data_IF_682839334240
#
_entry.id   IF_682839334240
#
_cell.length_a   1.000
_cell.length_b   1.000
_cell.length_c   1.000
_cell.angle_alpha   90.00
_cell.angle_beta   90.00
_cell.angle_gamma   90.00
#
_symmetry.space_group_name_H-M   'P 1'
#
loop_
_entity.id
_entity.type
_entity.pdbx_description
1 polymer ?
#
# COMPACT_ATOMS: atom_id res chain seq x y z
N UNK A 1 -37.01 -29.88 7.12
CA UNK A 1 -35.74 -29.70 8.33
C UNK A 1 -34.79 -28.64 7.99
N UNK A 2 -34.31 -28.23 7.09
CA UNK A 2 -33.37 -26.78 6.54
C UNK A 2 -33.80 -25.58 6.62
N UNK A 3 -35.35 -26.17 5.78
CA UNK A 3 -35.53 -24.49 5.52
C UNK A 3 -36.22 -24.21 7.08
N UNK A 4 -36.55 -24.58 8.26
CA UNK A 4 -36.67 -24.40 9.09
C UNK A 4 -35.62 -23.92 10.07
N UNK A 5 -34.88 -24.13 9.74
CA UNK A 5 -33.62 -23.96 10.15
C UNK A 5 -32.65 -22.09 9.73
N UNK A 6 -33.15 -22.26 8.36
CA UNK A 6 -32.80 -21.24 7.72
C UNK A 6 -33.55 -20.14 8.09
N UNK A 7 -35.09 -20.35 8.33
CA UNK A 7 -36.18 -18.93 8.75
C UNK A 7 -35.72 -18.43 10.26
N UNK A 8 -35.09 -19.28 11.07
CA UNK A 8 -34.59 -18.88 12.63
C UNK A 8 -33.20 -18.46 12.35
N UNK A 9 -32.03 -18.60 11.71
CA UNK A 9 -31.09 -18.05 11.49
C UNK A 9 -31.02 -16.38 11.11
N UNK A 10 -32.11 -16.25 10.23
CA UNK A 10 -32.70 -14.63 9.30
C UNK A 10 -33.09 -13.95 10.29
N UNK A 11 -33.73 -14.73 11.40
CA UNK A 11 -34.34 -13.16 12.43
C UNK A 11 -33.18 -13.77 14.02
N UNK A 12 -32.11 -14.26 13.86
CA UNK A 12 -30.96 -14.35 14.36
C UNK A 12 -29.95 -13.01 14.19
N UNK A 13 -29.41 -12.76 13.24
CA UNK A 13 -28.99 -12.21 12.45
C UNK A 13 -29.60 -10.60 13.44
N UNK A 14 -29.35 -9.84 13.95
CA UNK A 14 -30.23 -8.98 14.33
C UNK A 14 -30.88 -8.20 12.81
N UNK A 15 -31.94 -7.47 13.03
CA UNK A 15 -32.67 -6.76 12.08
C UNK A 15 -31.90 -5.70 12.02
N UNK A 16 -31.36 -5.64 10.77
CA UNK A 16 -31.04 -4.26 10.46
C UNK A 16 -31.95 -2.95 11.36
N UNK A 17 -31.47 -2.06 12.33
CA UNK A 17 -32.73 -1.34 12.28
C UNK A 17 -33.32 -0.03 11.33
N UNK A 18 -32.84 0.08 10.65
CA UNK A 18 -32.80 1.02 9.56
C UNK A 18 -31.95 2.03 10.16
N UNK A 19 -31.29 2.24 11.31
CA UNK A 19 -30.58 3.34 11.49
C UNK A 19 -29.29 3.60 11.30
N UNK A 20 -28.38 2.85 10.88
CA UNK A 20 -27.42 2.62 9.85
C UNK A 20 -28.15 3.32 8.51
N UNK A 21 -28.58 2.61 7.94
CA UNK A 21 -29.17 3.00 6.61
C UNK A 21 -29.87 4.41 6.60
N UNK A 22 -30.54 4.95 7.52
CA UNK A 22 -30.95 6.45 7.86
C UNK A 22 -29.77 7.57 8.25
N UNK A 23 -28.82 7.29 8.38
CA UNK A 23 -27.89 7.88 8.81
C UNK A 23 -26.90 9.33 7.93
N UNK A 24 -27.26 10.27 8.11
CA UNK A 24 -26.75 11.15 6.41
C UNK A 24 -25.56 10.79 6.50
N UNK A 25 -25.25 11.36 4.94
CA UNK A 25 -23.95 10.54 4.47
C UNK A 25 -22.59 11.08 4.91
N UNK A 26 -22.50 12.61 5.41
CA UNK A 26 -22.12 12.96 6.53
C UNK A 26 -21.22 12.47 7.72
N UNK A 27 -22.66 11.62 8.48
CA UNK A 27 -22.17 10.79 9.33
C UNK A 27 -21.32 9.34 9.16
N UNK A 28 -21.48 9.03 7.74
CA UNK A 28 -21.58 7.54 7.46
C UNK A 28 -20.06 7.94 6.91
N UNK A 29 -19.54 8.86 6.00
CA UNK A 29 -18.15 9.32 5.68
C UNK A 29 -17.23 9.45 6.93
N UNK A 30 -17.59 10.19 8.31
CA UNK A 30 -16.87 10.35 9.27
C UNK A 30 -16.52 9.52 10.08
N UNK A 31 -17.72 8.25 9.96
CA UNK A 31 -17.52 6.43 10.53
C UNK A 31 -16.30 5.84 9.52
N UNK A 32 -16.12 6.09 8.38
CA UNK A 32 -15.48 5.30 7.30
C UNK A 32 -14.18 6.03 7.61
N UNK A 33 -14.35 7.07 7.50
CA UNK A 33 -13.10 8.19 8.19
C UNK A 33 -12.11 7.59 9.57
N UNK A 34 -12.88 7.14 10.31
CA UNK A 34 -12.61 7.13 11.48
C UNK A 34 -12.17 5.13 11.83
N UNK A 35 -13.35 4.70 11.30
CA UNK A 35 -12.80 3.11 10.41
C UNK A 35 -11.41 2.72 9.84
N UNK A 36 -11.21 3.96 8.65
CA UNK A 36 -9.71 3.73 8.20
C UNK A 36 -8.75 4.21 8.65
N UNK A 37 -8.90 5.12 9.64
CA UNK A 37 -7.60 5.61 10.42
C UNK A 37 -7.77 4.46 11.33
N UNK A 38 -8.72 4.11 12.24
CA UNK A 38 -8.23 3.34 13.11
C UNK A 38 -7.46 1.47 12.56
N UNK A 39 -8.30 1.34 11.50
CA UNK A 39 -7.53 0.18 10.99
C UNK A 39 -5.96 0.44 10.56
N UNK A 40 -5.40 1.10 9.97
CA UNK A 40 -3.95 2.01 10.04
C UNK A 40 -3.35 1.82 10.96
N UNK A 41 -3.82 2.02 12.07
CA UNK A 41 -2.98 2.20 13.25
C UNK A 41 -2.76 0.45 13.75
N UNK A 42 -3.90 0.03 13.52
CA UNK A 42 -3.81 -1.44 13.91
C UNK A 42 -2.63 -2.75 12.45
N UNK A 43 -2.64 -1.59 11.01
CA UNK A 43 -1.94 -2.24 10.64
C UNK A 43 -0.57 -1.76 10.57
N UNK A 44 -0.09 -0.32 11.26
CA UNK A 44 1.29 0.21 11.56
C UNK A 44 2.17 -1.04 11.36
N UNK A 45 2.15 -1.74 13.02
CA UNK A 45 3.33 -2.65 13.71
C UNK A 45 3.63 -3.64 12.14
N UNK A 46 2.92 -4.07 10.92
CA UNK A 46 3.49 -4.60 9.90
C UNK A 46 4.18 -4.32 9.05
N UNK A 47 3.49 -2.89 8.88
CA UNK A 47 4.50 -1.79 8.07
C UNK A 47 5.60 -1.41 8.68
N UNK A 48 5.75 -1.64 9.95
CA UNK A 48 7.13 -1.07 10.07
C UNK A 48 8.30 -2.57 10.77
N UNK A 49 7.53 -3.36 10.31
CA UNK A 49 7.69 -4.77 10.36
C UNK A 49 8.47 -4.82 9.07
N UNK A 50 7.89 -4.61 8.01
CA UNK A 50 8.07 -5.01 6.33
C UNK A 50 8.74 -4.18 6.49
N UNK A 51 9.38 -2.57 6.37
CA UNK A 51 10.32 -1.86 6.54
C UNK A 51 11.80 -2.15 6.71
N UNK A 52 11.80 -2.98 8.30
CA UNK A 52 12.84 -3.45 8.87
C UNK A 52 13.74 -4.49 8.21
N UNK A 53 12.44 -5.77 7.08
CA UNK A 53 13.00 -7.10 6.73
C UNK A 53 13.31 -6.26 5.26
N UNK A 54 12.91 -5.28 4.70
CA UNK A 54 12.92 -4.84 2.98
C UNK A 54 14.72 -3.82 3.61
N UNK A 55 14.89 -3.26 4.56
CA UNK A 55 16.44 -2.58 4.74
C UNK A 55 17.33 -3.86 5.59
N UNK A 56 16.85 -5.66 5.76
CA UNK A 56 17.47 -6.01 6.41
C UNK A 56 18.19 -5.92 7.78
N UNK A 57 17.63 -5.36 8.37
CA UNK A 57 17.31 -5.24 9.91
C UNK A 57 17.06 -5.90 11.03
N UNK A 58 16.15 -6.80 10.07
CA UNK A 58 15.68 -8.49 10.58
C UNK A 58 15.60 -9.21 9.70
N UNK A 59 15.89 -10.58 9.75
CA UNK A 59 15.83 -12.02 9.06
C UNK A 59 14.10 -12.52 9.76
N UNK A 60 13.33 -12.71 8.87
CA UNK A 60 12.23 -13.57 8.90
C UNK A 60 12.56 -14.39 9.39
N UNK A 61 11.95 -15.09 10.91
CA UNK A 61 11.57 -16.23 11.30
C UNK A 61 11.37 -17.74 9.85
N UNK A 62 12.11 -18.66 10.83
CA UNK A 62 11.97 -19.94 10.41
C UNK A 62 10.25 -20.03 9.79
N UNK A 63 9.09 -19.84 10.99
CA UNK A 63 7.45 -19.87 10.71
C UNK A 63 7.10 -19.28 9.53
N UNK A 64 7.71 -17.84 9.57
CA UNK A 64 7.07 -17.09 8.50
C UNK A 64 7.58 -17.51 7.17
N UNK A 65 8.91 -18.15 7.09
CA UNK A 65 9.40 -18.44 5.36
C UNK A 65 8.37 -19.65 5.53
N UNK A 66 8.17 -20.53 6.32
CA UNK A 66 7.53 -21.83 5.94
C UNK A 66 5.87 -21.24 5.97
N UNK A 67 5.04 -20.50 5.98
CA UNK A 67 3.91 -19.68 5.75
C UNK A 67 4.23 -18.85 4.57
N UNK A 68 5.29 -18.38 4.53
CA UNK A 68 5.41 -17.56 3.33
C UNK A 68 5.18 -18.85 1.67
N UNK A 69 6.23 -19.84 1.96
CA UNK A 69 5.64 -20.34 1.31
C UNK A 69 4.92 -21.80 0.78
N UNK A 70 4.06 -21.67 1.87
CA UNK A 70 2.76 -22.50 1.61
C UNK A 70 1.71 -21.22 1.10
N UNK A 71 1.63 -20.24 0.96
CA UNK A 71 0.92 -19.54 0.80
C UNK A 71 1.39 -19.04 -0.77
N UNK A 72 2.60 -18.87 -1.18
CA UNK A 72 2.70 -18.78 -2.83
C UNK A 72 2.84 -20.21 -3.60
N UNK A 73 2.90 -21.45 -2.77
CA UNK A 73 2.27 -22.95 -3.42
C UNK A 73 0.47 -22.44 -3.80
N UNK A 74 -0.27 -22.05 -2.94
CA UNK A 74 -1.93 -21.94 -2.91
C UNK A 74 -2.28 -20.55 -4.14
N UNK A 75 -1.73 -19.50 -4.09
CA UNK A 75 -1.57 -18.34 -5.37
C UNK A 75 -1.47 -19.09 -6.16
N UNK A 76 -0.35 -19.83 -6.28
CA UNK A 76 0.24 -20.00 -7.87
C UNK A 76 -0.86 -21.38 -8.11
N UNK A 77 -1.44 -22.25 -7.91
CA UNK A 77 -2.66 -23.02 -7.87
C UNK A 77 -3.73 -22.15 -8.50
N UNK A 78 -4.53 -21.09 -7.83
CA UNK A 78 -5.13 -19.99 -7.98
C UNK A 78 -5.28 -19.51 -9.11
N UNK A 79 -3.86 -18.72 -9.14
CA UNK A 79 -3.43 -18.25 -10.44
C UNK A 79 -3.80 -19.30 -11.95
N UNK A 80 -2.87 -20.47 -11.72
CA UNK A 80 -3.00 -21.64 -13.21
C UNK A 80 -4.36 -21.60 -13.11
N UNK A 81 -5.22 -22.01 -12.17
CA UNK A 81 -6.67 -22.24 -12.35
C UNK A 81 -7.59 -20.57 -13.64
N UNK A 82 -6.96 -19.74 -13.13
CA UNK A 82 -7.96 -18.79 -13.45
C UNK A 82 -7.65 -17.73 -14.59
N UNK A 83 -6.40 -17.85 -14.98
CA UNK A 83 -5.76 -17.06 -15.88
C UNK A 83 -5.30 -17.32 -17.40
N UNK A 84 -5.35 -16.77 -18.32
CA UNK A 84 -4.48 -16.57 -19.56
C UNK A 84 -2.63 -16.79 -19.70
N UNK A 85 -1.96 -17.43 -20.59
CA UNK A 85 -0.40 -17.08 -19.45
C UNK A 85 0.20 -16.21 -19.66
N UNK A 86 0.51 -15.25 -18.43
CA UNK A 86 1.24 -14.55 -18.41
C UNK A 86 2.30 -14.67 -17.67
N UNK A 87 3.56 -15.23 -18.03
CA UNK A 87 4.34 -15.48 -16.85
C UNK A 87 5.07 -14.86 -16.59
N UNK A 88 4.54 -14.91 -15.10
CA UNK A 88 5.30 -14.48 -13.82
C UNK A 88 5.84 -15.34 -13.21
N UNK A 89 7.05 -16.33 -14.06
CA UNK A 89 7.80 -17.00 -13.29
C UNK A 89 8.76 -16.78 -12.43
N UNK A 90 8.31 -16.84 -11.59
CA UNK A 90 9.82 -16.62 -10.22
C UNK A 90 10.21 -17.74 -10.62
N UNK A 91 11.42 -17.00 -10.83
CA UNK A 91 12.31 -17.88 -11.16
C UNK A 91 13.26 -18.27 -9.83
N UNK A 92 13.43 -19.69 -9.89
CA UNK A 92 13.95 -20.55 -8.48
C UNK A 92 15.55 -20.10 -8.95
N UNK A 93 16.18 -18.86 -8.18
CA UNK A 93 17.03 -18.73 -8.26
C UNK A 93 18.22 -19.42 -7.61
N UNK A 94 18.54 -20.79 -8.75
CA UNK A 94 19.94 -21.65 -8.43
C UNK A 94 20.88 -20.78 -7.69
N UNK A 95 21.86 -21.29 -6.84
CA UNK A 95 23.13 -20.89 -5.91
C UNK A 95 23.94 -20.65 -7.09
N UNK A 96 23.72 -18.95 -7.40
CA UNK A 96 25.03 -18.76 -8.09
C UNK A 96 25.24 -17.50 -6.64
N UNK A 97 26.74 -17.70 -6.88
CA UNK A 97 27.37 -16.83 -5.71
C UNK A 97 27.07 -15.56 -5.82
N UNK A 98 26.04 -14.90 -5.18
CA UNK A 98 25.73 -13.36 -4.96
C UNK A 98 26.35 -13.24 -3.26
N UNK A 99 27.19 -12.45 -4.04
CA UNK A 99 27.25 -11.42 -2.61
C UNK A 99 26.19 -11.34 -1.51
N UNK A 100 26.59 -11.49 -0.49
CA UNK A 100 25.61 -11.38 0.86
C UNK A 100 24.77 -9.96 0.93
N UNK A 101 23.68 -9.59 0.02
CA UNK A 101 22.68 -8.89 -0.19
C UNK A 101 21.97 -8.66 1.10
N UNK A 102 21.91 -7.48 1.62
CA UNK A 102 21.39 -6.74 2.81
C UNK A 102 19.87 -6.28 2.13
N UNK A 103 18.87 -7.57 3.19
CA UNK A 103 17.41 -7.12 2.79
C UNK A 103 17.20 -7.13 1.48
N UNK A 104 15.86 -6.67 0.81
CA UNK A 104 15.29 -6.63 -0.33
C UNK A 104 15.98 -5.44 -1.54
N UNK A 105 16.95 -5.25 -2.06
CA UNK A 105 16.86 -4.69 -2.99
C UNK A 105 15.84 -3.94 -4.35
N UNK A 106 15.48 -2.93 -4.09
CA UNK A 106 14.79 -2.07 -5.23
C UNK A 106 13.50 -3.01 -4.91
N UNK A 107 12.67 -3.01 -3.46
CA UNK A 107 11.75 -3.65 -3.61
C UNK A 107 10.77 -2.81 -4.23
N UNK A 108 10.68 -1.63 -3.68
CA UNK A 108 9.51 -0.28 -4.05
C UNK A 108 9.86 0.06 -5.22
N UNK A 109 10.84 0.00 -5.92
CA UNK A 109 10.82 0.79 -7.73
C UNK A 109 10.64 -0.72 -7.68
N UNK A 110 11.08 -1.99 -7.73
CA UNK A 110 10.19 -3.06 -8.19
C UNK A 110 8.44 -3.47 -8.27
N UNK A 111 7.90 -2.98 -6.79
CA UNK A 111 6.71 -2.65 -6.63
C UNK A 111 6.04 -1.70 -7.42
N UNK A 112 6.43 -0.61 -7.58
CA UNK A 112 6.06 0.57 -8.31
C UNK A 112 5.98 0.02 -9.94
N UNK A 113 6.99 -0.10 -10.76
CA UNK A 113 7.05 -0.88 -11.77
C UNK A 113 6.14 -1.97 -12.23
N UNK A 114 5.55 -3.03 -11.01
CA UNK A 114 4.83 -3.60 -11.38
C UNK A 114 3.10 -3.27 -11.41
N UNK A 115 2.92 -2.10 -10.92
CA UNK A 115 1.63 -1.49 -11.17
C UNK A 115 1.84 -0.42 -12.38
N UNK A 116 1.06 -0.69 -13.30
CA UNK A 116 0.66 -0.50 -14.49
C UNK A 116 0.87 1.15 -14.91
N UNK A 117 -0.19 2.01 -14.16
CA UNK A 117 -0.16 3.01 -14.02
C UNK A 117 0.98 4.16 -13.38
N UNK A 118 2.08 3.59 -12.74
CA UNK A 118 2.74 3.85 -12.28
C UNK A 118 3.80 3.76 -13.23
N UNK A 119 3.90 2.41 -13.97
CA UNK A 119 5.18 2.16 -14.86
C UNK A 119 5.07 3.13 -15.59
N UNK A 120 4.21 3.71 -16.26
CA UNK A 120 4.02 4.38 -17.27
C UNK A 120 4.95 5.76 -16.85
N UNK A 121 5.05 5.96 -15.90
CA UNK A 121 5.14 7.45 -15.45
C UNK A 121 6.62 7.61 -15.18
N UNK A 122 6.71 6.33 -14.46
CA UNK A 122 8.95 6.00 -14.70
C UNK A 122 9.88 5.93 -15.16
N UNK A 123 10.53 6.93 -15.83
CA UNK A 123 11.69 7.29 -16.50
C UNK A 123 12.97 6.22 -16.41
N UNK A 124 13.84 6.17 -17.16
CA UNK A 124 14.66 5.37 -16.92
C UNK A 124 16.02 5.78 -16.22
N UNK A 125 15.67 7.51 -15.89
CA UNK A 125 16.47 8.43 -14.85
C UNK A 125 16.22 8.46 -13.72
N UNK A 126 14.80 8.05 -13.35
CA UNK A 126 13.61 8.33 -12.32
C UNK A 126 14.09 7.16 -11.31
N UNK A 127 14.31 5.96 -11.96
CA UNK A 127 14.91 4.38 -11.16
C UNK A 127 15.94 4.36 -10.86
N UNK A 128 16.96 5.76 -10.91
CA UNK A 128 18.33 5.40 -9.81
C UNK A 128 18.02 6.25 -8.92
N UNK A 129 17.01 7.26 -8.85
CA UNK A 129 16.85 7.53 -7.98
C UNK A 129 15.85 6.55 -6.62
N UNK A 130 14.51 6.18 -7.20
CA UNK A 130 13.82 5.04 -6.50
C UNK A 130 14.43 3.80 -6.35
N UNK A 131 15.45 3.68 -6.87
CA UNK A 131 17.03 2.49 -6.29
C UNK A 131 16.83 2.72 -4.18
N UNK A 132 16.74 4.06 -4.05
CA UNK A 132 16.77 4.79 -2.88
C UNK A 132 15.56 4.73 -1.89
N UNK A 133 14.53 4.84 -2.43
CA UNK A 133 12.86 4.25 -1.69
C UNK A 133 13.41 3.25 -0.70
N UNK A 134 13.27 3.83 0.11
CA UNK A 134 13.12 2.60 1.72
C UNK A 134 12.02 2.84 2.04
N UNK A 135 10.73 3.37 2.23
CA UNK A 135 9.58 3.04 2.62
C UNK A 135 8.60 4.07 1.71
N UNK A 136 7.62 3.56 1.77
CA UNK A 136 6.01 4.25 1.36
C UNK A 136 5.08 4.32 2.63
N UNK A 137 4.67 5.37 2.78
CA UNK A 137 3.82 5.62 4.04
C UNK A 137 2.83 6.49 3.58
N UNK A 138 1.33 6.00 4.54
CA UNK A 138 0.07 7.05 4.32
C UNK A 138 -0.36 8.03 5.92
N UNK A 139 -0.77 8.35 5.92
CA UNK A 139 -1.21 9.42 7.02
C UNK A 139 -2.03 10.45 6.58
N UNK A 140 -3.52 10.10 7.31
CA UNK A 140 -4.91 10.73 7.07
C UNK A 140 -4.32 12.67 7.86
N UNK A 141 -4.69 13.47 7.33
CA UNK A 141 -5.24 14.67 7.82
C UNK A 141 -6.15 14.95 8.62
N UNK A 142 -5.58 15.99 9.62
CA UNK A 142 -6.89 16.34 10.70
C UNK A 142 -7.88 17.11 9.83
N UNK A 143 -8.20 17.58 8.41
CA UNK A 143 -9.02 17.80 7.59
C UNK A 143 -9.05 16.99 6.45
N UNK A 144 -9.93 16.31 6.29
CA UNK A 144 -10.27 15.88 4.62
C UNK A 144 -9.29 15.66 3.56
N UNK A 145 -8.77 14.65 3.77
CA UNK A 145 -7.36 14.54 2.65
C UNK A 145 -6.28 13.30 3.73
N UNK A 146 -5.57 13.15 2.44
CA UNK A 146 -4.40 12.13 2.81
C UNK A 146 -2.96 12.61 2.41
N UNK A 147 -1.90 12.06 3.31
CA UNK A 147 -0.32 12.41 2.96
C UNK A 147 0.26 10.96 2.72
N UNK A 148 0.58 11.03 1.16
CA UNK A 148 2.05 10.18 1.03
C UNK A 148 3.38 10.45 1.26
N UNK A 149 4.12 9.94 1.82
CA UNK A 149 4.96 9.99 2.45
C UNK A 149 6.30 8.63 1.70
N UNK A 150 7.36 9.55 1.07
CA UNK A 150 8.27 8.40 0.37
C UNK A 150 9.81 8.69 1.07
N UNK A 151 10.12 8.03 2.01
CA UNK A 151 11.47 7.83 2.44
C UNK A 151 12.24 7.54 1.50
N UNK A 152 13.95 8.51 1.53
CA UNK A 152 14.63 7.54 0.80
C UNK A 152 15.80 7.87 1.41
N UNK A 153 16.82 6.69 1.92
CA UNK A 153 17.84 6.85 1.95
C UNK A 153 18.93 7.37 1.40
N UNK A 154 20.49 8.24 1.79
CA UNK A 154 21.10 8.83 1.07
C UNK A 154 21.45 8.74 0.00
N UNK A 155 21.23 9.89 -1.24
CA UNK A 155 21.42 9.46 -2.51
C UNK A 155 22.25 10.58 -3.32
N UNK A 156 22.82 10.52 -4.30
CA UNK A 156 22.91 11.68 -5.22
C UNK A 156 22.15 12.63 -5.74
N UNK A 157 20.83 12.09 -5.97
CA UNK A 157 20.06 13.18 -6.89
C UNK A 157 19.64 14.58 -6.04
N UNK A 158 19.21 14.42 -4.15
CA UNK A 158 18.58 15.26 -3.55
C UNK A 158 19.03 15.02 -2.35
N UNK A 159 19.09 16.11 -1.50
CA UNK A 159 19.20 16.00 0.01
C UNK A 159 17.98 15.64 1.11
N UNK A 160 16.44 15.92 0.46
CA UNK A 160 15.66 15.12 1.12
C UNK A 160 15.50 13.91 1.90
N UNK A 161 15.26 13.57 2.51
CA UNK A 161 15.09 12.26 3.12
C UNK A 161 13.81 11.98 2.99
N UNK A 162 12.79 12.61 3.57
CA UNK A 162 11.34 12.48 2.82
C UNK A 162 11.05 13.37 1.69
N UNK A 163 10.06 12.88 0.90
CA UNK A 163 9.62 13.71 0.01
C UNK A 163 7.90 13.11 0.12
N UNK A 164 7.26 14.43 0.34
CA UNK A 164 5.58 14.40 0.55
C UNK A 164 5.07 14.69 -0.88
N UNK A 165 3.44 14.14 -0.81
CA UNK A 165 2.75 14.33 -1.53
C UNK A 165 1.49 14.38 -1.01
N UNK A 166 0.63 15.56 -0.71
CA UNK A 166 -0.66 15.95 0.17
C UNK A 166 -1.94 15.99 -0.60
N UNK A 167 -2.73 14.89 -0.33
CA UNK A 167 -4.04 15.13 -1.02
C UNK A 167 -5.03 15.76 0.06
N UNK A 168 -6.05 16.94 -0.56
CA UNK A 168 -7.09 17.46 -0.15
C UNK A 168 -8.12 17.49 -0.65
N UNK A 169 -8.92 17.19 -0.09
CA UNK A 169 -10.58 16.86 -0.40
C UNK A 169 -11.20 18.02 -0.18
N UNK A 170 -12.27 18.75 -0.70
CA UNK A 170 -13.10 19.74 -0.31
C UNK A 170 -13.66 19.84 0.85
N UNK A 171 -14.27 20.52 1.49
CA UNK A 171 -14.72 20.52 2.97
C UNK A 171 -16.17 20.50 2.58
N UNK A 172 -16.75 20.91 1.62
CA UNK A 172 -18.56 19.97 1.23
C UNK A 172 -18.55 19.09 0.37
N UNK A 173 -19.19 17.87 1.01
CA UNK A 173 -19.27 16.53 0.45
C UNK A 173 -20.07 17.06 -1.45
N UNK A 174 -19.70 16.24 -1.93
CA UNK A 174 -19.99 16.40 -3.29
C UNK A 174 -21.73 15.63 -3.44
N UNK A 175 -22.02 15.68 -4.68
CA UNK A 175 -23.48 15.18 -4.74
C UNK A 175 -23.75 14.10 -4.74
N UNK A 176 -24.16 13.38 -3.39
CA UNK A 176 -23.84 11.83 -3.02
C UNK A 176 -23.10 11.91 -1.89
N UNK A 177 -22.63 12.52 -1.25
CA UNK A 177 -21.52 12.48 -0.19
C UNK A 177 -20.55 12.50 -0.14
N UNK A 178 -19.66 11.70 -1.04
CA UNK A 178 -18.63 11.17 -1.30
C UNK A 178 -17.57 12.48 -1.29
N UNK A 179 -16.32 12.24 -0.70
CA UNK A 179 -15.15 13.10 -0.65
C UNK A 179 -14.77 13.48 -2.13
N UNK A 180 -15.05 15.16 -2.14
CA UNK A 180 -14.52 15.64 -3.83
C UNK A 180 -13.08 16.13 -3.70
N UNK A 181 -12.25 15.71 -4.58
CA UNK A 181 -11.04 16.08 -4.54
C UNK A 181 -10.62 17.36 -5.03
N UNK A 182 -9.78 18.51 -3.90
CA UNK A 182 -9.47 19.87 -4.48
C UNK A 182 -8.15 20.04 -5.15
N UNK A 183 -7.20 19.32 -4.29
CA UNK A 183 -5.73 20.47 -5.17
C UNK A 183 -5.11 19.21 -3.93
N UNK A 184 -4.04 18.83 -4.68
CA UNK A 184 -2.66 18.39 -4.13
C UNK A 184 -1.21 19.32 -4.45
N UNK A 185 -0.14 19.30 -2.78
CA UNK A 185 0.71 19.68 -2.60
C UNK A 185 1.56 19.19 -2.56
N UNK A 186 2.84 19.03 -3.53
CA UNK A 186 4.12 18.64 -3.31
C UNK A 186 5.50 19.29 -2.43
N UNK A 187 6.26 18.40 -2.15
CA UNK A 187 7.11 18.53 -1.60
C UNK A 187 8.53 19.47 -2.61
N UNK A 188 9.05 20.28 -2.49
CA UNK A 188 9.84 20.89 -3.29
C UNK A 188 11.59 20.12 -3.31
N UNK A 189 11.76 19.82 -4.18
CA UNK A 189 12.68 18.99 -4.01
C UNK A 189 14.35 19.49 -4.42
N UNK A 190 14.80 19.35 -3.20
CA UNK A 190 16.72 20.24 -2.75
C UNK A 190 17.50 19.22 -4.23
N UNK A 191 17.36 19.33 -5.18
CA UNK A 191 18.33 18.52 -6.23
C UNK A 191 20.03 18.82 -5.71
N UNK A 192 20.62 18.01 -5.88
CA UNK A 192 21.87 18.44 -6.07
C UNK A 192 22.34 18.99 -7.11
N UNK A 193 23.69 19.51 -7.37
CA UNK A 193 24.00 20.15 -8.58
C UNK A 193 24.39 18.94 -9.43
N UNK A 194 23.34 19.25 -10.86
CA UNK A 194 23.74 18.52 -12.22
C UNK A 194 22.50 17.13 -11.93
N UNK A 195 22.25 17.28 -10.89
CA UNK A 195 21.00 15.97 -10.79
C UNK A 195 19.82 15.92 -10.49
N UNK A 196 18.77 17.17 -11.25
CA UNK A 196 17.78 17.60 -11.66
C UNK A 196 16.99 16.68 -12.78
N UNK A 197 16.19 15.48 -11.99
CA UNK A 197 15.38 15.26 -13.10
C UNK A 197 14.85 15.45 -13.65
N UNK A 198 13.51 16.90 -13.31
CA UNK A 198 12.39 17.05 -13.91
C UNK A 198 12.58 18.11 -15.23
#
# INVERSE_FOLDING_TARGET
>A
LVSLLQGKLDSLVGKSSGYIENLPEEVKDQDILALEKKYLELYRPLYEKRLKVVRGECEPTKEEIEIGATLDEEQQTEIEENAQPEKNKVQENKESKKEPVKGIPEFWLTAMKNLGTIAEIITDRDEEALKHLIDIRMSYLEKPGFQLEFEFEENRFFKNKTLTKTYYYQDDPGYGGDFVYDHAEGTDIDWKEGEDLT
#
